data_IF_566472515199
#
_entry.id   IF_566472515199
#
_cell.length_a   1.000
_cell.length_b   1.000
_cell.length_c   1.000
_cell.angle_alpha   90.00
_cell.angle_beta   90.00
_cell.angle_gamma   90.00
#
_symmetry.space_group_name_H-M   'P 1'
#
loop_
_entity.id
_entity.type
_entity.pdbx_description
1 polymer ?
#
# COMPACT_ATOMS: atom_id res chain seq x y z
N UNK A 1 -2.02 -31.04 21.65
CA UNK A 1 -1.37 -30.88 20.47
C UNK A 1 -2.15 -30.40 19.37
N UNK A 2 -3.63 -30.75 18.84
CA UNK A 2 -4.34 -30.44 17.76
C UNK A 2 -5.13 -29.16 17.53
N UNK A 3 -5.14 -28.87 19.24
CA UNK A 3 -6.04 -27.45 19.24
C UNK A 3 -5.20 -26.16 19.44
N UNK A 4 -3.83 -26.20 19.25
CA UNK A 4 -2.68 -25.26 18.75
C UNK A 4 -2.88 -25.30 17.45
N UNK A 5 -2.96 -26.28 16.88
CA UNK A 5 -2.59 -26.17 15.12
C UNK A 5 -3.79 -25.51 14.79
N UNK A 6 -5.14 -25.95 15.19
CA UNK A 6 -6.21 -25.63 14.69
C UNK A 6 -6.51 -23.85 14.82
N UNK A 7 -6.10 -23.47 16.11
CA UNK A 7 -5.92 -22.25 15.90
C UNK A 7 -5.05 -21.14 15.13
N UNK A 8 -3.99 -21.55 15.27
CA UNK A 8 -2.68 -21.06 14.24
C UNK A 8 -3.22 -20.90 12.71
N UNK A 9 -3.84 -22.02 12.14
CA UNK A 9 -4.79 -22.10 11.15
C UNK A 9 -5.86 -21.18 10.80
N UNK A 10 -6.45 -20.88 11.76
CA UNK A 10 -7.80 -20.16 11.72
C UNK A 10 -7.02 -18.39 11.61
N UNK A 11 -6.00 -18.25 12.79
CA UNK A 11 -5.54 -16.92 12.17
C UNK A 11 -4.96 -16.64 10.98
N UNK A 12 -4.01 -17.75 10.31
CA UNK A 12 -3.24 -17.69 8.91
C UNK A 12 -4.17 -17.18 8.00
N UNK A 13 -5.68 -18.05 8.06
CA UNK A 13 -6.71 -17.57 6.64
C UNK A 13 -7.76 -16.37 7.39
N UNK A 14 -7.29 -16.11 8.18
CA UNK A 14 -8.05 -14.36 8.60
C UNK A 14 -6.79 -13.13 8.08
N UNK A 15 -5.86 -13.41 8.24
CA UNK A 15 -4.64 -12.54 7.82
C UNK A 15 -5.07 -12.55 6.66
N UNK A 16 -4.66 -13.48 5.73
CA UNK A 16 -5.04 -13.91 4.43
C UNK A 16 -6.13 -12.81 3.81
N UNK A 17 -6.96 -13.45 4.22
CA UNK A 17 -8.31 -12.15 3.91
C UNK A 17 -8.16 -10.79 3.89
N UNK A 18 -7.61 -10.86 5.06
CA UNK A 18 -7.53 -9.19 5.56
C UNK A 18 -6.48 -7.86 4.20
N UNK A 19 -5.40 -9.01 3.85
CA UNK A 19 -4.54 -8.45 2.82
C UNK A 19 -5.34 -8.24 1.83
N UNK A 20 -6.01 -9.37 1.40
CA UNK A 20 -5.86 -9.50 -0.50
C UNK A 20 -7.63 -8.46 -0.22
N UNK A 21 -8.47 -8.20 0.91
CA UNK A 21 -9.59 -7.47 1.14
C UNK A 21 -8.52 -5.95 1.11
N UNK A 22 -7.75 -5.38 1.41
CA UNK A 22 -7.11 -4.07 1.70
C UNK A 22 -6.54 -3.70 0.44
N UNK A 23 -6.00 -5.02 -0.41
CA UNK A 23 -4.93 -4.57 -1.32
C UNK A 23 -6.18 -4.37 -2.82
N UNK A 24 -7.28 -5.30 -2.60
CA UNK A 24 -8.37 -4.75 -3.43
C UNK A 24 -9.53 -3.98 -3.18
N UNK A 25 -8.96 -2.58 -3.95
CA UNK A 25 -10.27 -1.55 -3.47
C UNK A 25 -11.51 -1.22 -4.17
N UNK A 26 -12.78 -1.53 -4.25
CA UNK A 26 -14.09 -1.89 -4.36
C UNK A 26 -13.52 -0.51 -5.03
N UNK A 27 -14.54 -0.96 -6.20
CA UNK A 27 -14.89 0.02 -7.53
C UNK A 27 -13.69 0.73 -8.15
N UNK A 28 -13.58 1.68 -8.57
CA UNK A 28 -12.94 2.42 -9.70
C UNK A 28 -11.48 3.40 -8.55
N UNK A 29 -11.77 3.49 -7.14
CA UNK A 29 -10.50 3.35 -6.37
C UNK A 29 -9.43 2.73 -6.40
N UNK A 30 -8.33 3.25 -6.56
CA UNK A 30 -6.89 2.08 -6.35
C UNK A 30 -6.82 1.96 -4.80
N UNK A 31 -6.04 0.89 -4.35
CA UNK A 31 -5.61 0.98 -3.03
C UNK A 31 -4.48 1.53 -2.90
N UNK A 32 -3.93 1.93 -1.73
CA UNK A 32 -2.58 3.07 -1.75
C UNK A 32 -1.77 2.23 -0.21
N UNK A 33 -0.55 2.05 -0.59
CA UNK A 33 -0.03 1.38 0.34
C UNK A 33 0.93 2.27 0.57
N UNK A 34 1.86 2.57 1.96
CA UNK A 34 2.90 3.53 2.27
C UNK A 34 3.66 2.48 2.67
N UNK A 35 4.92 2.59 2.10
CA UNK A 35 6.68 2.40 2.58
C UNK A 35 6.97 2.77 3.99
N UNK A 36 7.29 2.46 4.50
CA UNK A 36 8.11 2.91 5.93
C UNK A 36 9.93 2.55 6.15
N UNK A 37 10.32 3.68 6.03
CA UNK A 37 11.46 2.85 6.33
C UNK A 37 12.80 3.90 7.31
N UNK A 38 11.32 4.15 8.34
CA UNK A 38 12.11 5.14 9.05
C UNK A 38 12.50 3.93 10.82
N UNK A 39 12.65 4.20 11.85
CA UNK A 39 13.45 3.62 13.37
C UNK A 39 11.72 3.23 14.17
N UNK A 40 11.76 2.38 14.57
CA UNK A 40 10.56 1.39 15.48
C UNK A 40 9.71 2.30 16.64
N UNK A 41 10.56 3.22 16.63
CA UNK A 41 10.26 4.19 17.87
C UNK A 41 9.34 5.47 17.61
N UNK A 42 8.88 5.31 16.14
CA UNK A 42 7.75 6.58 16.03
C UNK A 42 6.81 6.06 15.26
N UNK A 43 6.40 4.58 15.27
CA UNK A 43 5.61 3.94 14.83
C UNK A 43 3.87 4.23 15.17
N UNK A 44 3.69 4.67 16.54
CA UNK A 44 1.98 4.45 17.10
C UNK A 44 1.02 5.38 16.30
N UNK A 45 1.70 7.47 16.46
CA UNK A 45 1.26 7.58 15.93
C UNK A 45 1.28 7.67 14.52
N UNK A 46 1.84 7.49 13.35
CA UNK A 46 1.69 7.25 12.14
C UNK A 46 0.96 6.49 11.94
N UNK A 47 0.83 4.83 12.89
CA UNK A 47 0.17 4.09 12.76
C UNK A 47 -1.41 4.45 12.58
N UNK A 48 -1.59 5.30 13.39
CA UNK A 48 -3.23 5.71 13.59
C UNK A 48 -3.27 6.48 12.63
N UNK A 49 -2.53 7.48 11.80
CA UNK A 49 -2.71 8.43 10.80
C UNK A 49 -2.80 7.85 9.51
N UNK A 50 -2.13 6.95 9.40
CA UNK A 50 -2.13 5.93 8.25
C UNK A 50 -3.89 5.60 7.81
N UNK A 51 -3.95 4.64 9.21
CA UNK A 51 -5.42 4.68 9.25
C UNK A 51 -6.35 5.31 8.91
N UNK A 52 -6.36 6.64 9.41
CA UNK A 52 -7.24 7.68 9.07
C UNK A 52 -7.55 8.30 7.73
N UNK A 53 -6.13 7.97 7.07
CA UNK A 53 -6.05 8.54 6.01
C UNK A 53 -6.50 7.23 4.76
N UNK A 54 -7.12 6.04 5.67
CA UNK A 54 -7.33 5.00 4.93
C UNK A 54 -6.06 4.56 3.91
N UNK A 55 -4.96 4.46 4.06
CA UNK A 55 -4.06 3.55 3.61
C UNK A 55 -4.24 2.21 3.56
N UNK A 56 -3.72 1.31 2.55
CA UNK A 56 -4.31 -0.12 2.09
C UNK A 56 -3.23 -0.97 2.97
N UNK A 57 -2.35 -1.01 3.52
CA UNK A 57 -1.20 -1.43 4.34
C UNK A 57 0.07 -0.63 4.01
N UNK A 58 0.94 -1.22 5.33
CA UNK A 58 2.08 -0.67 5.64
C UNK A 58 3.05 -1.75 4.91
N UNK A 59 4.56 -1.00 4.54
CA UNK A 59 5.39 -1.65 4.27
C UNK A 59 6.82 -0.95 4.72
N UNK A 60 7.52 -2.30 5.07
CA UNK A 60 8.62 -2.34 5.72
C UNK A 60 9.90 -2.91 5.64
N UNK A 61 11.09 -2.81 5.74
CA UNK A 61 12.08 -3.97 5.84
C UNK A 61 12.93 -4.10 6.98
N UNK A 62 12.44 -3.21 8.17
CA UNK A 62 12.72 -3.80 9.50
C UNK A 62 12.31 -4.31 10.10
N UNK A 63 12.43 -5.93 10.65
CA UNK A 63 11.57 -6.69 11.43
C UNK A 63 10.77 -5.82 12.34
N UNK A 64 11.58 -5.07 13.58
CA UNK A 64 11.16 -4.74 15.09
C UNK A 64 10.35 -4.21 14.57
N UNK A 65 10.56 -2.80 13.36
CA UNK A 65 9.22 -1.87 12.73
C UNK A 65 8.41 -2.80 12.47
N UNK A 66 7.93 -3.68 12.05
CA UNK A 66 6.79 -5.39 11.84
C UNK A 66 6.42 -5.63 13.15
N UNK A 67 7.11 -5.69 13.97
CA UNK A 67 6.69 -6.25 15.45
C UNK A 67 6.06 -4.91 16.32
N UNK A 68 6.51 -3.95 15.98
CA UNK A 68 5.68 -1.77 16.58
C UNK A 68 4.30 -1.85 15.54
N UNK A 69 4.63 -2.26 14.62
CA UNK A 69 2.67 -2.09 13.83
C UNK A 69 2.47 -3.50 13.87
N UNK A 70 2.52 -4.64 13.97
CA UNK A 70 1.98 -5.23 13.88
C UNK A 70 1.56 -5.48 15.93
N UNK A 71 1.59 -4.91 16.74
CA UNK A 71 1.58 -4.78 18.02
C UNK A 71 0.60 -3.98 18.37
N UNK A 72 0.60 -2.30 17.71
CA UNK A 72 -0.42 -1.20 17.58
C UNK A 72 -1.81 -1.70 16.65
N UNK A 73 -1.29 -2.59 15.25
CA UNK A 73 -2.49 -2.85 14.95
C UNK A 73 -3.63 -4.00 15.28
N UNK A 74 -2.66 -4.83 16.41
CA UNK A 74 -3.51 -6.14 17.37
C UNK A 74 -4.53 -4.81 18.52
N UNK A 75 -4.34 -3.98 18.90
CA UNK A 75 -4.87 -2.75 19.83
C UNK A 75 -5.86 -2.48 19.12
N UNK A 76 -6.05 -1.97 17.50
CA UNK A 76 -6.68 -1.54 16.85
C UNK A 76 -8.31 -2.38 16.30
N UNK A 77 -8.62 -4.01 16.69
CA UNK A 77 -9.58 -4.59 16.24
C UNK A 77 -10.67 -4.23 16.67
N UNK A 78 -11.60 -3.85 16.07
CA UNK A 78 -12.64 -3.70 16.26
C UNK A 78 -12.99 -2.10 16.56
N UNK A 79 -11.89 -1.26 16.40
CA UNK A 79 -11.71 0.29 16.36
C UNK A 79 -11.95 0.39 14.71
N UNK A 80 -12.81 1.92 14.40
CA UNK A 80 -12.92 2.10 13.12
C UNK A 80 -11.79 3.43 12.99
N UNK A 81 -11.07 3.76 12.05
CA UNK A 81 -10.73 2.83 10.74
C UNK A 81 -9.62 1.50 11.36
N UNK A 82 -10.05 0.51 10.85
CA UNK A 82 -9.67 -0.91 11.72
C UNK A 82 -8.04 -0.79 11.25
N UNK A 83 -7.79 -2.06 11.49
CA UNK A 83 -6.12 -2.70 11.52
C UNK A 83 -5.88 -2.34 9.98
N UNK A 84 -4.25 -2.43 9.49
CA UNK A 84 -3.94 -2.05 8.48
C UNK A 84 -2.97 -3.57 8.58
N UNK A 85 -3.08 -4.30 6.93
CA UNK A 85 -1.90 -5.57 7.30
C UNK A 85 -0.42 -4.34 6.39
N UNK A 86 0.41 -5.50 7.09
CA UNK A 86 2.10 -4.89 7.68
C UNK A 86 2.52 -6.28 6.72
N UNK A 87 3.32 -5.80 5.29
CA UNK A 87 4.21 -6.47 4.39
C UNK A 87 5.71 -5.89 4.71
N UNK A 88 6.37 -7.07 4.94
CA UNK A 88 7.47 -7.26 5.19
C UNK A 88 8.39 -7.18 3.70
N UNK A 89 9.18 -6.48 3.33
CA UNK A 89 10.39 -6.53 1.94
C UNK A 89 11.61 -6.69 2.41
N UNK A 90 12.26 -6.84 3.49
CA UNK A 90 13.44 -7.51 3.58
C UNK A 90 13.51 -8.23 3.05
N UNK A 91 14.97 -9.06 3.94
CA UNK A 91 15.54 -10.21 3.64
C UNK A 91 14.96 -11.81 4.56
N UNK A 92 14.83 -11.52 5.94
CA UNK A 92 14.68 -12.38 7.03
C UNK A 92 13.32 -12.61 7.00
N UNK A 93 12.02 -13.13 5.96
CA UNK A 93 11.24 -13.53 5.83
C UNK A 93 10.51 -14.40 6.90
N UNK A 94 11.12 -15.05 7.68
CA UNK A 94 10.47 -16.03 8.86
C UNK A 94 10.50 -15.15 9.60
N UNK A 95 11.52 -14.31 10.46
CA UNK A 95 11.28 -13.62 11.55
C UNK A 95 10.40 -12.29 11.50
N UNK A 96 10.26 -12.00 10.40
CA UNK A 96 9.13 -10.72 10.03
C UNK A 96 7.62 -11.81 9.58
N UNK A 97 7.62 -12.88 9.23
CA UNK A 97 6.38 -13.65 10.23
C UNK A 97 6.23 -14.00 11.13
N UNK A 98 7.02 -14.16 11.75
CA UNK A 98 7.06 -14.68 13.39
C UNK A 98 6.77 -13.14 14.33
N UNK A 99 7.50 -11.89 13.63
CA UNK A 99 6.89 -10.86 14.00
C UNK A 99 5.62 -10.13 13.73
N UNK A 100 4.74 -10.62 12.82
CA UNK A 100 3.08 -10.94 12.93
C UNK A 100 3.13 -9.98 11.25
N UNK A 101 4.32 -10.38 10.10
CA UNK A 101 3.84 -9.86 8.86
C UNK A 101 2.58 -10.61 8.08
N UNK A 102 1.62 -9.65 7.87
CA UNK A 102 0.73 -9.96 7.18
C UNK A 102 1.12 -10.84 5.92
N UNK A 103 2.30 -10.09 5.05
CA UNK A 103 2.95 -10.93 3.44
C UNK A 103 4.08 -10.67 4.27
N UNK A 104 4.88 -11.13 3.13
CA UNK A 104 6.46 -11.05 2.74
C UNK A 104 6.67 -10.54 1.15
N UNK A 105 7.53 -9.99 0.95
CA UNK A 105 7.58 -9.98 -0.63
C UNK A 105 8.97 -10.91 -0.90
N UNK A 106 9.11 -11.21 -2.06
CA UNK A 106 9.86 -12.07 -2.74
C UNK A 106 10.13 -11.95 -4.11
N UNK A 107 11.71 -12.69 -4.57
CA UNK A 107 11.57 -12.16 -5.90
C UNK A 107 11.07 -13.33 -6.23
N UNK A 108 10.54 -13.63 -7.66
CA UNK A 108 9.70 -14.56 -8.53
C UNK A 108 11.16 -15.62 -8.68
N UNK A 109 10.59 -16.93 -8.27
CA UNK A 109 11.47 -18.15 -8.24
C UNK A 109 12.26 -18.03 -6.65
N UNK A 110 12.09 -17.72 -5.85
CA UNK A 110 12.51 -17.47 -4.29
C UNK A 110 12.11 -18.65 -3.84
N UNK A 111 12.68 -19.34 -2.85
CA UNK A 111 12.34 -20.06 -2.06
C UNK A 111 11.46 -19.99 -0.72
N UNK A 112 10.64 -20.03 -0.69
CA UNK A 112 9.92 -19.28 0.55
C UNK A 112 9.16 -19.53 1.75
N UNK A 113 9.53 -20.93 1.71
CA UNK A 113 8.97 -22.09 2.49
C UNK A 113 7.68 -21.77 3.05
N UNK A 114 7.27 -21.85 4.31
CA UNK A 114 6.30 -21.85 4.97
C UNK A 114 6.08 -20.43 5.11
N UNK A 115 6.26 -19.73 4.64
CA UNK A 115 6.19 -17.98 5.43
C UNK A 115 5.26 -17.57 5.03
N UNK A 116 4.95 -16.63 5.99
CA UNK A 116 3.15 -15.38 5.20
C UNK A 116 2.94 -15.64 4.34
N UNK A 117 1.65 -14.94 3.54
CA UNK A 117 1.23 -14.82 2.22
C UNK A 117 2.86 -14.13 1.31
N UNK A 118 2.86 -14.48 0.42
CA UNK A 118 3.66 -13.87 -0.62
C UNK A 118 3.16 -12.69 -1.53
N UNK A 119 4.19 -11.72 -1.98
CA UNK A 119 3.67 -10.99 -2.58
C UNK A 119 5.25 -10.92 -3.50
N UNK A 120 4.92 -11.44 -4.72
CA UNK A 120 5.93 -11.49 -5.75
C UNK A 120 6.47 -10.21 -6.49
N UNK A 121 7.60 -10.37 -6.39
CA UNK A 121 8.31 -9.15 -7.20
C UNK A 121 8.51 -9.38 -8.21
N UNK A 122 7.53 -8.77 -9.66
CA UNK A 122 7.95 -9.56 -10.97
C UNK A 122 8.29 -8.45 -12.01
N UNK A 123 8.56 -8.56 -13.06
CA UNK A 123 9.04 -7.79 -14.16
C UNK A 123 8.16 -7.93 -15.37
N UNK A 124 8.19 -7.59 -16.69
CA UNK A 124 6.89 -8.14 -17.55
C UNK A 124 7.64 -8.98 -18.33
N UNK A 125 8.63 -9.66 -18.12
CA UNK A 125 9.21 -10.97 -18.56
C UNK A 125 9.06 -12.06 -17.84
N UNK A 126 8.58 -12.05 -16.74
CA UNK A 126 8.34 -13.04 -15.60
C UNK A 126 7.18 -13.24 -14.71
N UNK A 127 6.02 -11.97 -15.52
CA UNK A 127 4.86 -12.24 -15.03
C UNK A 127 4.34 -13.24 -14.87
N UNK A 128 3.85 -13.79 -16.11
CA UNK A 128 3.30 -15.34 -16.37
C UNK A 128 3.66 -16.20 -16.05
N UNK A 129 4.97 -16.51 -15.98
CA UNK A 129 5.65 -17.44 -15.13
C UNK A 129 5.50 -17.27 -13.29
N UNK A 130 5.38 -16.49 -12.97
CA UNK A 130 5.68 -16.28 -11.28
C UNK A 130 4.00 -16.68 -11.31
N UNK A 131 3.06 -16.30 -12.08
CA UNK A 131 1.34 -16.51 -11.95
C UNK A 131 1.01 -18.01 -11.85
N UNK A 132 1.75 -18.49 -12.35
CA UNK A 132 1.52 -20.02 -13.16
C UNK A 132 2.47 -20.82 -11.77
N UNK A 133 3.07 -20.45 -11.06
CA UNK A 133 3.30 -20.88 -9.50
C UNK A 133 3.00 -20.47 -8.61
N UNK A 134 2.59 -19.33 -8.59
CA UNK A 134 1.53 -18.82 -7.41
C UNK A 134 0.50 -19.51 -6.85
N UNK A 135 0.03 -18.83 -5.75
CA UNK A 135 -1.39 -19.26 -4.79
C UNK A 135 -2.43 -18.62 -5.22
N UNK A 136 -3.16 -18.83 -5.20
CA UNK A 136 -4.68 -17.70 -5.32
C UNK A 136 -4.55 -16.27 -4.18
N UNK A 137 -4.07 -16.68 -3.50
CA UNK A 137 -3.92 -15.44 -2.19
C UNK A 137 -2.84 -14.46 -2.52
N UNK A 138 -1.68 -15.12 -3.22
CA UNK A 138 -0.35 -13.90 -3.54
C UNK A 138 -0.84 -12.76 -4.36
N UNK A 139 -0.28 -11.78 -4.28
CA UNK A 139 0.14 -10.59 -4.82
C UNK A 139 1.07 -10.75 -5.78
N UNK A 140 1.39 -9.43 -6.92
CA UNK A 140 2.17 -9.11 -7.66
C UNK A 140 2.68 -7.55 -7.12
N UNK A 141 4.10 -7.46 -7.05
CA UNK A 141 4.51 -6.60 -6.64
C UNK A 141 5.82 -5.97 -8.53
N UNK A 142 5.43 -4.75 -9.22
CA UNK A 142 6.14 -4.22 -10.15
C UNK A 142 6.26 -2.83 -10.10
N UNK A 143 6.94 -2.34 -11.33
CA UNK A 143 7.59 -0.75 -11.42
C UNK A 143 6.58 -0.59 -11.53
N UNK A 144 6.19 0.90 -11.43
CA UNK A 144 4.95 1.64 -12.76
C UNK A 144 5.03 1.96 -13.99
N UNK A 145 6.14 1.78 -14.37
CA UNK A 145 6.61 1.89 -16.22
C UNK A 145 6.02 0.94 -16.80
N UNK A 146 6.35 -0.58 -16.11
CA UNK A 146 6.04 -1.75 -16.46
C UNK A 146 4.18 -2.43 -16.09
N UNK A 147 3.43 -1.13 -15.87
CA UNK A 147 1.82 -1.65 -15.60
C UNK A 147 0.92 -2.23 -16.69
N UNK A 148 1.30 -1.72 -17.50
CA UNK A 148 0.03 -2.17 -19.00
C UNK A 148 0.95 -3.57 -19.45
N UNK A 149 1.97 -4.16 -19.24
CA UNK A 149 2.58 -5.48 -19.59
C UNK A 149 2.35 -6.41 -19.22
N UNK A 150 2.64 -5.96 -17.25
CA UNK A 150 2.31 -6.90 -16.18
C UNK A 150 1.00 -7.08 -15.82
N UNK A 151 0.20 -5.89 -16.07
CA UNK A 151 -1.18 -6.44 -16.00
C UNK A 151 -1.88 -7.50 -17.09
N UNK A 152 -1.64 -7.40 -18.20
CA UNK A 152 -1.97 -8.05 -19.24
C UNK A 152 -1.26 -9.38 -19.54
N UNK A 153 -0.19 -10.11 -18.52
CA UNK A 153 0.65 -10.94 -18.56
C UNK A 153 0.07 -11.43 -17.26
N UNK A 154 -0.52 -11.13 -16.21
CA UNK A 154 -0.89 -11.69 -14.93
C UNK A 154 -2.69 -11.81 -15.49
N UNK A 155 -3.21 -13.42 -14.72
CA UNK A 155 -4.05 -13.96 -14.85
C UNK A 155 -5.20 -12.48 -14.07
N UNK A 156 -6.38 -12.54 -14.72
CA UNK A 156 -7.44 -11.51 -14.87
C UNK A 156 -7.95 -11.22 -12.85
N UNK A 157 -7.67 -11.98 -12.42
CA UNK A 157 -8.27 -12.00 -10.55
C UNK A 157 -7.12 -11.86 -9.99
N UNK A 158 -5.75 -11.69 -10.43
CA UNK A 158 -4.43 -11.37 -10.05
C UNK A 158 -4.39 -9.57 -9.05
N UNK A 159 -4.03 -10.24 -7.69
CA UNK A 159 -3.58 -8.67 -7.08
C UNK A 159 -2.41 -7.96 -7.97
N UNK A 160 -2.69 -7.05 -8.62
CA UNK A 160 -1.22 -6.18 -9.39
C UNK A 160 -1.26 -4.69 -8.43
N UNK A 161 -0.27 -4.92 -7.71
CA UNK A 161 0.63 -3.55 -6.73
C UNK A 161 1.69 -2.96 -7.74
N UNK A 162 1.25 -2.05 -8.33
CA UNK A 162 1.80 -0.83 -8.59
C UNK A 162 2.95 -0.08 -8.01
N UNK A 163 4.55 -0.58 -8.30
CA UNK A 163 5.47 0.61 -7.20
C UNK A 163 5.97 2.18 -8.02
N UNK A 164 5.79 2.88 -6.45
CA UNK A 164 6.01 4.49 -7.62
C UNK A 164 6.59 4.95 -6.40
N UNK A 165 7.88 5.85 -6.71
CA UNK A 165 8.45 6.50 -5.85
C UNK A 165 8.15 8.09 -5.11
N UNK A 166 7.89 7.96 -3.83
CA UNK A 166 7.26 9.45 -3.35
C UNK A 166 7.46 10.57 -3.17
N UNK A 167 6.93 11.47 -3.34
CA UNK A 167 7.54 13.28 -2.99
C UNK A 167 8.43 13.12 -4.50
N UNK A 168 7.27 13.37 -5.74
CA UNK A 168 8.28 13.54 -7.01
C UNK A 168 7.64 15.01 -7.36
N UNK A 169 8.04 16.10 -8.02
CA UNK A 169 8.12 17.23 -8.54
C UNK A 169 6.89 17.38 -8.89
N UNK A 170 6.06 17.82 -8.91
CA UNK A 170 4.52 18.34 -9.68
C UNK A 170 3.53 17.35 -8.73
N UNK A 171 4.07 16.64 -8.20
CA UNK A 171 3.24 15.22 -7.38
C UNK A 171 2.71 14.16 -8.69
N UNK A 172 4.05 13.63 -9.60
CA UNK A 172 3.78 13.33 -10.53
C UNK A 172 3.47 11.76 -10.29
N UNK A 173 3.77 11.22 -8.62
CA UNK A 173 3.38 9.79 -8.26
C UNK A 173 2.04 9.95 -8.34
N UNK A 174 1.33 11.00 -8.32
CA UNK A 174 -0.38 11.35 -7.84
C UNK A 174 -0.62 10.56 -9.89
N UNK A 175 -0.17 11.20 -10.63
CA UNK A 175 -0.66 11.18 -12.18
C UNK A 175 -0.01 9.25 -12.50
N UNK A 176 1.34 8.86 -11.79
CA UNK A 176 1.50 7.75 -11.89
C UNK A 176 0.66 6.89 -11.25
N UNK A 177 0.31 7.21 -10.67
CA UNK A 177 -0.52 6.22 -9.31
C UNK A 177 -1.92 5.75 -10.44
N UNK A 178 -2.70 6.86 -10.87
CA UNK A 178 -3.76 7.01 -11.71
C UNK A 178 -3.53 6.24 -12.93
N UNK A 179 -2.38 6.18 -13.52
CA UNK A 179 -2.34 6.19 -15.05
C UNK A 179 -2.44 4.36 -14.73
N UNK A 180 -1.53 4.08 -13.53
CA UNK A 180 -0.93 2.20 -12.96
C UNK A 180 -3.14 1.75 -13.03
N UNK A 181 -3.80 2.60 -12.38
CA UNK A 181 -4.93 2.63 -11.81
C UNK A 181 -5.82 2.18 -13.12
N UNK A 182 -5.61 2.99 -14.08
CA UNK A 182 -6.23 2.82 -15.45
C UNK A 182 -5.83 2.15 -16.46
N UNK A 183 -4.54 1.44 -15.99
CA UNK A 183 -4.16 0.37 -17.02
C UNK A 183 -4.22 -1.19 -16.25
N UNK A 184 -5.14 -0.67 -14.51
CA UNK A 184 -5.90 -2.06 -14.42
C UNK A 184 -5.23 -2.65 -12.85
N UNK A 185 -4.00 -1.73 -12.52
CA UNK A 185 -3.60 -1.92 -11.48
C UNK A 185 -4.77 -2.01 -9.81
N UNK A 186 -4.68 -2.88 -9.30
CA UNK A 186 -5.13 -2.74 -8.44
C UNK A 186 -5.19 -1.92 -7.21
N UNK A 187 -3.62 -2.34 -7.02
CA UNK A 187 -2.96 -1.12 -5.99
C UNK A 187 -1.52 -0.67 -6.31
N UNK A 188 -1.51 0.61 -6.03
CA UNK A 188 -0.27 1.64 -5.52
C UNK A 188 0.42 1.14 -4.41
N UNK A 189 2.02 1.22 -4.13
CA UNK A 189 2.69 1.36 -3.22
C UNK A 189 3.83 2.74 -3.54
N UNK A 190 3.05 3.32 -2.45
CA UNK A 190 4.42 4.68 -2.54
C UNK A 190 5.71 4.31 -1.59
N UNK A 191 6.81 4.48 -2.41
CA UNK A 191 8.04 3.56 -1.74
C UNK A 191 9.27 5.49 -1.55
N UNK A 192 9.28 5.29 -0.33
CA UNK A 192 9.80 6.13 0.32
C UNK A 192 8.99 7.53 0.99
N UNK A 193 7.70 6.65 1.44
CA UNK A 193 6.84 8.03 1.50
C UNK A 193 7.20 8.40 2.91
N UNK A 194 7.50 7.42 3.81
CA UNK A 194 7.03 7.83 5.01
C UNK A 194 8.64 7.40 5.79
N UNK A 195 9.70 8.37 6.76
CA UNK A 195 10.39 7.90 7.83
C UNK A 195 10.32 8.40 9.09
N UNK A 196 8.95 8.71 9.29
CA UNK A 196 8.26 9.04 10.60
C UNK A 196 8.43 10.27 11.63
N UNK A 197 8.61 11.42 10.23
CA UNK A 197 8.50 12.68 11.03
C UNK A 197 7.08 12.94 10.79
N UNK A 198 6.43 13.83 11.20
CA UNK A 198 5.13 15.00 11.17
C UNK A 198 4.88 15.39 9.73
N UNK A 199 5.74 15.74 8.81
CA UNK A 199 5.86 16.00 7.36
C UNK A 199 5.25 14.83 6.41
N UNK A 200 6.39 13.52 6.60
CA UNK A 200 5.74 12.24 6.34
C UNK A 200 4.11 12.17 6.36
N UNK A 201 3.74 12.27 7.59
CA UNK A 201 2.50 11.63 7.83
C UNK A 201 1.19 13.20 7.07
N UNK A 202 1.71 13.93 7.10
CA UNK A 202 0.78 14.76 6.12
C UNK A 202 0.75 14.82 4.92
N UNK A 203 1.82 14.44 4.20
CA UNK A 203 2.60 13.91 3.16
C UNK A 203 1.40 12.24 2.51
N UNK A 204 1.75 11.55 3.47
CA UNK A 204 0.71 10.26 3.15
C UNK A 204 -0.90 10.90 3.61
N UNK A 205 -1.05 11.14 3.78
CA UNK A 205 -2.61 11.67 3.88
C UNK A 205 -2.81 12.26 3.02
N UNK A 206 -1.90 13.34 2.17
CA UNK A 206 -2.44 13.54 0.52
C UNK A 206 -2.58 13.01 -0.10
N UNK A 207 -1.45 12.27 -0.35
CA UNK A 207 -1.44 11.58 -1.51
C UNK A 207 -2.68 10.16 -1.63
N UNK A 208 -2.68 9.86 -0.44
CA UNK A 208 -4.30 8.41 -0.02
C UNK A 208 -4.78 9.32 -0.57
N UNK A 209 -5.43 10.35 0.22
CA UNK A 209 -6.50 10.90 -0.19
C UNK A 209 -6.76 11.63 -2.10
N UNK A 210 -5.47 11.88 -2.56
CA UNK A 210 -5.39 12.26 -4.04
C UNK A 210 -5.70 10.62 -5.19
N UNK A 211 -4.76 9.69 -4.90
CA UNK A 211 -5.10 8.66 -5.05
C UNK A 211 -6.46 7.94 -5.40
N UNK A 212 -7.09 8.03 -3.82
CA UNK A 212 -8.46 7.54 -3.57
C UNK A 212 -9.48 8.30 -4.32
N UNK A 213 -9.39 9.43 -4.24
CA UNK A 213 -10.51 10.17 -5.14
C UNK A 213 -10.67 9.73 -6.09
N UNK A 214 -12.23 9.51 -6.36
CA UNK A 214 -12.68 9.62 -7.71
C UNK A 214 -12.32 10.57 -8.67
N UNK A 215 -11.66 11.21 -9.26
CA UNK A 215 -11.13 11.64 -10.60
C UNK A 215 -12.95 12.06 -10.79
N UNK A 216 -13.35 13.80 -10.15
CA UNK A 216 -14.73 14.01 -11.01
C UNK A 216 -14.50 13.73 -12.03
N UNK A 217 -15.29 12.92 -12.94
CA UNK A 217 -15.71 12.95 -14.17
C UNK A 217 -15.28 14.43 -14.33
N UNK A 218 -14.57 14.89 -15.32
CA UNK A 218 -14.41 16.64 -15.80
C UNK A 218 -16.08 16.65 -16.21
N UNK A 219 -17.42 16.78 -15.40
CA UNK A 219 -17.91 17.94 -15.61
C UNK A 219 -17.35 19.27 -14.89
N UNK A 220 -16.44 19.17 -15.92
CA UNK A 220 -16.03 20.54 -16.13
C UNK A 220 -17.31 21.64 -15.40
N UNK A 221 -16.71 21.79 -13.80
CA UNK A 221 -17.39 23.29 -13.74
C UNK A 221 -16.73 24.83 -14.25
N UNK A 222 -16.67 24.75 -14.99
CA UNK A 222 -16.29 25.03 -16.33
C UNK A 222 -17.22 26.80 -16.66
N UNK A 223 -18.56 25.85 -16.17
CA UNK A 223 -19.44 26.91 -16.12
C UNK A 223 -20.02 27.15 -14.69
N UNK A 224 -19.46 26.74 -13.53
CA UNK A 224 -19.72 27.47 -12.19
C UNK A 224 -18.38 28.46 -11.68
N UNK A 225 -18.08 29.06 -12.20
CA UNK A 225 -17.38 30.26 -12.00
C UNK A 225 -18.47 31.57 -10.83
N UNK A 226 -19.68 30.92 -10.46
CA UNK A 226 -20.10 31.10 -9.48
C UNK A 226 -19.49 30.45 -7.92
N UNK A 227 -18.79 31.81 -7.69
CA UNK A 227 -18.27 32.00 -6.06
C UNK A 227 -18.93 30.83 -5.11
N UNK A 228 -18.78 29.47 -5.01
CA UNK A 228 -18.73 28.65 -4.45
C UNK A 228 -17.98 28.82 -3.17
N UNK A 229 -17.92 29.96 -2.49
CA UNK A 229 -17.64 29.58 -1.06
C UNK A 229 -17.60 27.92 -0.56
N UNK A 230 -16.32 27.85 -0.81
CA UNK A 230 -16.04 25.98 -1.07
C UNK A 230 -16.74 25.37 0.31
N UNK A 231 -17.57 25.09 0.35
CA UNK A 231 -18.20 24.09 1.35
C UNK A 231 -18.08 22.70 1.14
N UNK A 232 -17.53 22.51 0.08
CA UNK A 232 -17.06 21.01 -0.62
C UNK A 232 -15.58 20.97 0.08
N UNK A 233 -14.75 21.07 0.85
CA UNK A 233 -13.99 20.52 1.18
C UNK A 233 -12.64 20.26 0.24
N UNK A 234 -12.47 21.07 -0.31
CA UNK A 234 -11.28 21.25 -1.40
C UNK A 234 -10.46 22.67 -0.95
N UNK A 235 -10.24 22.86 0.88
CA UNK A 235 -9.34 23.55 1.32
C UNK A 235 -8.32 23.43 1.20
N UNK A 236 -7.89 22.61 0.26
CA UNK A 236 -6.05 21.93 0.16
C UNK A 236 -5.71 22.62 -1.44
N UNK A 237 -6.66 23.45 -1.65
CA UNK A 237 -6.64 24.29 -3.56
C UNK A 237 -6.11 26.31 -3.31
N UNK A 238 -5.80 25.98 -2.09
CA UNK A 238 -5.54 27.54 -2.07
C UNK A 238 -4.11 27.78 -1.46
N UNK A 239 -3.41 29.18 -2.59
CA UNK A 239 -2.02 29.18 -2.14
C UNK A 239 -0.77 28.92 -1.25
N UNK A 240 -1.00 27.81 -0.70
CA UNK A 240 -0.09 27.28 0.48
C UNK A 240 0.29 25.65 -0.16
N UNK A 241 0.61 25.50 -1.63
CA UNK A 241 1.46 24.31 -1.41
C UNK A 241 2.40 24.29 -0.65
N UNK A 242 3.08 23.06 0.36
CA UNK A 242 4.44 23.97 1.17
C UNK A 242 5.29 23.15 0.37
N UNK A 243 6.28 24.19 -0.42
CA UNK A 243 7.36 24.39 -0.97
C UNK A 243 8.41 23.29 -0.60
N UNK A 244 8.07 22.16 0.24
CA UNK A 244 8.84 21.20 1.12
C UNK A 244 8.21 19.61 0.90
N UNK A 245 8.04 19.25 -0.28
CA UNK A 245 8.06 17.92 0.39
C UNK A 245 9.45 17.28 -0.60
N UNK A 246 9.74 18.09 -1.13
CA UNK A 246 11.75 17.52 -1.42
C UNK A 246 12.61 17.47 0.00
N UNK A 247 12.12 15.67 -0.12
CA UNK A 247 13.93 15.52 0.69
C UNK A 247 15.00 15.67 -0.48
N UNK A 248 15.96 15.84 0.24
CA UNK A 248 17.17 16.27 -0.73
C UNK A 248 17.90 14.29 -0.43
N UNK A 249 17.51 13.38 -1.31
CA UNK A 249 18.10 12.19 -1.09
C UNK A 249 19.90 12.82 -0.97
N UNK A 250 20.51 12.17 0.17
CA UNK A 250 21.58 12.16 0.63
C UNK A 250 22.51 11.14 -0.38
#
# INVERSE_FOLDING_TARGET
MRFHAILLLAAAHTAESLLRAALVSPGKAVSVSIEYTGAADAIDELSQELRKAKAAAIWCDDVDAVRCFAAEQSTAKGDFPGPLPVVYTGADRQAATDAGAAAVVADAGDDVGDAAPVIWRVTAANAGDAASSASSEDAFLFDADQTADVVAALPAKAVAVASIAAMQEDEAEVEAGRACRDAGAAGVLLRGACVGDDEDIKYARHAVGLLRSKRSSSFAMDGFTGSTNGHFGTSYGGADKPKAWKRQLA
#
